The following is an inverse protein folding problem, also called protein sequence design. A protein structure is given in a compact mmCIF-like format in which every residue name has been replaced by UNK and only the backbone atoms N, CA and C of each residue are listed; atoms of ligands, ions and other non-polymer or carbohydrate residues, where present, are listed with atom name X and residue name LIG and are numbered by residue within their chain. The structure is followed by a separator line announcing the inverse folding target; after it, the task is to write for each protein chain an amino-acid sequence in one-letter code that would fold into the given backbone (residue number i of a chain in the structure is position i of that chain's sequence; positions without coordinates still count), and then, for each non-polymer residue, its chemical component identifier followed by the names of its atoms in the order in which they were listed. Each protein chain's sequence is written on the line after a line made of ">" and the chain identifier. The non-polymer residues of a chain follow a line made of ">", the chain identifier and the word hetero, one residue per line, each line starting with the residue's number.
data_IF_181395057378
#
_entry.id   IF_181395057378
#
_cell.length_a   1.000
_cell.length_b   1.000
_cell.length_c   1.000
_cell.angle_alpha   90.00
_cell.angle_beta   90.00
_cell.angle_gamma   90.00
#
_symmetry.space_group_name_H-M   'P 1'
#
loop_
_entity.id
_entity.type
_entity.pdbx_description
1 polymer ?
#
# COMPACT_ATOMS: atom_id res chain seq x y z
N UNK A 1 12.66 -4.68 22.78
CA UNK A 1 11.99 -3.87 21.81
C UNK A 1 10.65 -5.07 21.31
N UNK A 2 11.50 -6.64 21.08
CA UNK A 2 9.97 -6.92 21.19
C UNK A 2 10.52 -7.60 19.18
N UNK A 3 11.13 -7.08 19.02
CA UNK A 3 11.93 -7.06 17.37
C UNK A 3 12.28 -8.18 17.11
N UNK A 4 12.24 -9.45 16.17
CA UNK A 4 13.69 -10.58 15.85
C UNK A 4 13.28 -10.98 14.49
N UNK A 5 14.79 -11.32 14.17
CA UNK A 5 14.85 -11.87 12.67
C UNK A 5 14.31 -13.15 13.00
N UNK A 6 13.02 -13.52 11.80
CA UNK A 6 12.93 -14.85 11.67
C UNK A 6 12.79 -15.19 10.35
N UNK A 7 13.36 -14.25 9.41
CA UNK A 7 12.91 -14.71 7.83
C UNK A 7 12.01 -13.95 7.41
N UNK A 8 12.20 -14.10 5.97
CA UNK A 8 11.17 -13.55 4.90
C UNK A 8 9.76 -13.61 5.10
N UNK A 9 8.77 -12.80 5.65
CA UNK A 9 7.83 -13.22 5.65
C UNK A 9 6.75 -12.08 5.21
N UNK A 10 5.32 -12.38 5.33
CA UNK A 10 4.17 -11.15 4.98
C UNK A 10 3.70 -10.74 7.18
N UNK A 11 3.79 -10.10 7.30
CA UNK A 11 3.18 -9.89 8.63
C UNK A 11 2.48 -8.63 8.55
N UNK A 12 1.30 -8.75 9.36
CA UNK A 12 0.44 -7.63 10.00
C UNK A 12 0.03 -7.62 11.36
N UNK A 13 0.34 -6.31 11.99
CA UNK A 13 0.10 -6.12 13.48
C UNK A 13 -1.25 -6.18 14.17
N UNK A 14 -1.95 -6.61 13.06
CA UNK A 14 -3.69 -6.94 13.78
C UNK A 14 -4.46 -7.54 12.79
N UNK A 15 -4.27 -8.64 11.64
CA UNK A 15 -4.58 -9.44 11.23
C UNK A 15 -4.81 -9.49 9.79
N UNK A 16 -4.76 -10.20 9.00
CA UNK A 16 -4.88 -9.73 7.80
C UNK A 16 -5.93 -9.65 6.82
N UNK A 17 -7.25 -9.42 7.84
CA UNK A 17 -8.71 -8.86 7.61
C UNK A 17 -9.05 -7.72 8.46
N UNK A 18 -8.05 -7.12 9.22
CA UNK A 18 -8.32 -5.52 9.44
C UNK A 18 -8.28 -4.53 8.70
N UNK A 19 -9.29 -3.88 8.37
CA UNK A 19 -9.47 -2.81 7.30
C UNK A 19 -9.50 -1.84 8.47
N UNK A 20 -9.98 -1.51 9.36
CA UNK A 20 -10.09 -0.06 10.48
C UNK A 20 -8.99 0.75 10.07
N UNK A 21 -7.75 0.46 9.42
CA UNK A 21 -6.76 1.33 9.07
C UNK A 21 -6.32 2.04 10.74
N UNK A 22 -6.33 1.84 11.44
CA UNK A 22 -5.97 1.90 12.68
C UNK A 22 -4.12 2.50 12.61
N UNK A 23 -3.97 3.93 12.91
CA UNK A 23 -2.82 4.43 12.78
C UNK A 23 -1.26 4.01 13.41
N UNK A 24 -1.06 2.38 13.50
CA UNK A 24 -0.47 1.19 14.12
C UNK A 24 -0.66 0.01 13.43
N UNK A 25 -1.33 0.19 12.55
CA UNK A 25 -1.88 -1.21 12.25
C UNK A 25 -1.22 -1.28 10.59
N UNK A 26 -0.43 -2.27 10.10
CA UNK A 26 -0.09 -2.53 8.84
C UNK A 26 0.50 -3.90 8.38
N UNK A 27 0.62 -4.13 7.38
CA UNK A 27 1.01 -5.38 6.62
C UNK A 27 2.74 -4.46 6.57
N UNK A 28 3.61 -5.54 6.81
CA UNK A 28 5.20 -5.83 6.43
C UNK A 28 5.54 -6.91 5.50
N UNK A 29 5.70 -6.81 4.58
CA UNK A 29 7.17 -7.98 3.96
C UNK A 29 8.76 -7.76 4.17
N UNK A 30 9.49 -8.80 5.57
CA UNK A 30 10.20 -8.16 5.99
C UNK A 30 10.97 -9.30 6.46
N UNK A 31 12.11 -9.56 6.50
CA UNK A 31 13.21 -10.50 7.17
C UNK A 31 12.87 -10.25 9.06
N UNK A 32 12.76 -9.72 9.37
CA UNK A 32 12.47 -8.64 10.51
C UNK A 32 10.80 -8.43 11.24
N UNK A 33 10.37 -9.43 12.04
CA UNK A 33 9.22 -8.54 13.21
C UNK A 33 9.42 -7.87 14.09
N UNK A 34 8.41 -7.10 13.76
CA UNK A 34 8.36 -5.35 13.72
C UNK A 34 8.70 -5.14 16.00
N UNK A 35 7.81 -5.98 16.35
CA UNK A 35 7.76 -5.88 17.61
C UNK A 35 7.12 -4.65 17.92
N UNK A 36 7.05 -3.52 19.07
CA UNK A 36 6.47 -2.37 18.67
C UNK A 36 7.20 -1.52 18.23
N UNK A 37 7.94 -1.48 17.40
CA UNK A 37 8.49 -0.72 17.02
C UNK A 37 7.16 0.34 15.65
N UNK A 38 7.20 1.25 15.52
CA UNK A 38 6.56 2.30 14.60
C UNK A 38 7.38 2.07 13.25
N UNK A 39 6.38 1.81 12.24
CA UNK A 39 7.21 1.31 10.82
C UNK A 39 6.90 2.71 9.38
N UNK A 40 6.17 3.56 9.69
CA UNK A 40 5.25 4.31 8.86
C UNK A 40 6.51 4.99 7.83
N UNK A 41 7.93 4.71 8.32
CA UNK A 41 9.06 5.42 7.60
C UNK A 41 9.43 4.32 6.47
N UNK A 42 9.51 3.29 7.08
CA UNK A 42 10.15 2.10 7.00
C UNK A 42 9.26 1.45 5.47
N UNK A 43 10.67 0.66 4.18
CA UNK A 43 10.34 0.29 3.06
C UNK A 43 9.36 -1.53 3.35
N UNK A 44 8.69 -1.28 2.67
CA UNK A 44 7.87 -2.63 2.47
C UNK A 44 6.80 -2.31 2.94
N UNK A 45 6.08 -1.50 4.07
CA UNK A 45 4.93 -1.41 4.52
C UNK A 45 3.94 -0.45 4.53
N UNK A 46 3.02 -0.75 4.39
CA UNK A 46 1.47 -0.13 4.46
C UNK A 46 0.01 -0.22 5.03
N UNK A 47 -1.17 -0.21 4.55
CA UNK A 47 -2.06 -0.99 4.88
C UNK A 47 -2.55 -2.07 3.91
N UNK A 48 -2.01 -1.88 3.33
CA UNK A 48 -2.25 -3.55 2.31
C UNK A 48 -0.93 -3.02 1.27
N UNK A 49 -0.55 -4.57 1.17
CA UNK A 49 0.73 -4.98 0.17
C UNK A 49 0.60 -5.76 -0.74
N UNK A 50 0.79 -5.29 -2.07
CA UNK A 50 1.01 -7.02 -3.29
C UNK A 50 2.64 -7.03 -3.27
N UNK A 51 3.20 -8.19 -3.71
CA UNK A 51 4.40 -8.36 -3.39
C UNK A 51 4.21 -9.33 -4.97
N UNK A 52 5.65 -9.25 -6.21
CA UNK A 52 6.67 -10.74 -6.48
C UNK A 52 7.99 -10.67 -5.91
N UNK A 53 8.24 -11.68 -6.65
CA UNK A 53 10.17 -12.21 -6.36
C UNK A 53 10.74 -10.97 -6.51
N UNK A 54 10.83 -9.83 -6.92
CA UNK A 54 11.64 -8.96 -6.90
C UNK A 54 11.11 -7.23 -6.11
N UNK A 55 9.59 -7.03 -6.03
CA UNK A 55 9.11 -5.91 -5.48
C UNK A 55 8.01 -5.92 -4.95
N UNK A 56 7.77 -4.86 -3.98
CA UNK A 56 6.79 -4.93 -3.07
C UNK A 56 6.15 -3.25 -3.64
N UNK A 57 5.04 -3.48 -3.48
CA UNK A 57 3.62 -2.71 -4.04
C UNK A 57 3.08 -2.23 -2.52
N UNK A 58 2.94 -1.03 -2.31
CA UNK A 58 1.59 -0.71 -1.07
C UNK A 58 1.11 0.69 -1.25
N UNK A 59 0.60 0.75 -0.20
CA UNK A 59 -0.49 1.93 -0.20
C UNK A 59 -0.06 2.34 1.27
N UNK A 60 0.35 3.59 1.29
CA UNK A 60 0.50 4.15 2.95
C UNK A 60 -0.44 5.59 2.81
N UNK A 61 -1.03 5.41 4.12
CA UNK A 61 -1.73 6.35 4.05
C UNK A 61 -1.60 7.38 5.41
N UNK A 62 -0.54 6.97 6.38
CA UNK A 62 0.21 7.61 7.52
C UNK A 62 1.75 7.86 6.94
N UNK A 63 1.80 8.62 5.95
CA UNK A 63 2.70 9.51 6.28
C UNK A 63 3.14 10.91 6.84
N UNK A 64 2.37 10.97 7.71
CA UNK A 64 2.59 11.93 8.46
C UNK A 64 2.87 11.77 10.24
N UNK A 65 3.25 12.27 11.30
CA UNK A 65 2.81 11.85 12.43
C UNK A 65 3.49 12.94 13.59
N UNK A 66 2.67 12.94 14.42
CA UNK A 66 3.02 13.57 15.80
C UNK A 66 3.31 12.77 16.82
N UNK A 67 4.79 12.48 16.83
CA UNK A 67 5.59 12.22 18.00
C UNK A 67 5.41 10.57 17.52
N UNK A 68 4.75 9.94 18.32
CA UNK A 68 4.34 8.78 18.51
C UNK A 68 2.78 8.23 17.87
N UNK A 69 2.46 8.82 17.37
CA UNK A 69 0.69 8.97 16.73
C UNK A 69 1.47 9.13 14.84
N UNK A 70 1.41 8.05 14.04
CA UNK A 70 1.18 8.51 12.70
C UNK A 70 -0.09 8.70 12.59
N UNK A 71 -0.41 9.88 11.80
CA UNK A 71 -1.83 10.61 11.25
C UNK A 71 -2.14 10.73 10.08
N UNK A 72 -3.33 10.62 9.31
CA UNK A 72 -3.84 11.17 8.38
C UNK A 72 -4.75 12.44 8.06
N UNK A 73 -4.90 12.94 7.04
CA UNK A 73 -5.77 14.11 7.13
C UNK A 73 -6.68 13.57 5.66
N UNK A 74 -7.67 13.82 5.64
CA UNK A 74 -8.58 13.65 4.40
C UNK A 74 -8.05 14.26 3.85
N UNK A 75 -8.27 14.51 1.86
CA UNK A 75 -8.33 15.93 1.26
C UNK A 75 -7.14 16.61 0.98
N UNK A 76 -6.37 16.00 1.89
CA UNK A 76 -4.85 17.04 2.31
C UNK A 76 -3.70 16.66 1.06
N UNK A 77 -3.42 15.43 1.67
CA UNK A 77 -1.82 14.66 0.91
C UNK A 77 -2.44 13.83 0.26
N UNK A 78 -3.40 12.89 0.55
CA UNK A 78 -3.94 11.90 -0.17
C UNK A 78 -3.15 10.70 0.25
N UNK A 79 -3.38 9.36 -0.63
CA UNK A 79 -2.75 8.12 -0.46
C UNK A 79 -1.37 7.68 -1.10
N UNK A 80 -0.21 7.54 -0.35
CA UNK A 80 0.87 7.04 -0.79
C UNK A 80 1.02 5.84 -1.73
N UNK A 81 0.86 5.36 -2.79
CA UNK A 81 1.52 3.99 -3.71
C UNK A 81 2.31 4.11 -3.95
N UNK A 82 3.30 3.22 -3.22
CA UNK A 82 4.83 3.34 -3.86
C UNK A 82 5.18 1.63 -4.11
N UNK A 83 6.26 1.62 -4.75
CA UNK A 83 7.08 -0.15 -5.02
C UNK A 83 8.24 0.49 -4.65
N UNK A 84 8.98 -1.01 -3.93
CA UNK A 84 10.30 -0.91 -2.89
C UNK A 84 10.76 -2.15 -3.70
N UNK A 85 12.36 -2.44 -4.15
CA UNK A 85 12.99 -3.98 -4.00
C UNK A 85 12.50 -4.69 -2.73
N UNK A 86 12.61 -5.65 -3.03
CA UNK A 86 12.34 -6.83 -1.79
C UNK A 86 13.74 -7.19 -0.98
N UNK A 87 14.77 -6.33 -1.42
CA UNK A 87 16.14 -6.41 -0.70
C UNK A 87 16.21 -5.07 0.33
N UNK A 88 15.33 -4.05 -0.32
CA UNK A 88 15.18 -2.92 0.68
C UNK A 88 14.46 -2.99 2.11
N UNK A 89 15.64 -3.80 3.13
CA UNK A 89 14.98 -4.22 4.32
C UNK A 89 14.45 -3.21 5.33
N UNK A 90 13.57 -3.54 5.92
CA UNK A 90 13.47 -1.57 7.28
C UNK A 90 14.64 -2.20 7.96
N UNK A 91 15.19 -0.93 8.57
CA UNK A 91 16.47 -0.90 9.29
C UNK A 91 15.84 -0.07 10.60
N UNK A 92 17.27 -0.36 11.88
CA UNK A 92 16.99 0.58 12.57
C UNK A 92 18.28 1.54 12.57
N UNK A 93 18.14 2.63 13.00
CA UNK A 93 19.13 3.48 12.84
C UNK A 93 20.03 3.58 14.26
N UNK A 94 21.52 3.60 13.86
CA UNK A 94 22.47 3.09 14.83
C UNK A 94 22.58 1.70 15.23
N UNK A 95 21.50 0.72 14.84
CA UNK A 95 22.27 -1.07 15.11
C UNK A 95 23.51 -0.93 14.32
N UNK A 96 24.81 -1.48 15.15
CA UNK A 96 26.02 -1.95 15.14
C UNK A 96 26.21 -2.76 13.30
N UNK A 97 26.93 -1.46 12.17
CA UNK A 97 26.95 -2.21 11.42
C UNK A 97 25.70 -2.17 9.88
N UNK A 98 24.99 -1.37 10.66
CA UNK A 98 23.50 -1.06 9.90
C UNK A 98 23.95 0.16 8.69
N UNK A 99 22.53 -0.01 7.76
CA UNK A 99 23.00 1.10 7.06
C UNK A 99 22.49 2.87 7.21
N UNK A 100 22.57 3.71 6.67
CA UNK A 100 21.87 5.13 7.32
C UNK A 100 20.57 5.23 6.40
N UNK A 101 19.87 5.54 7.26
CA UNK A 101 18.53 5.87 6.95
C UNK A 101 18.20 7.23 6.19
N UNK A 102 17.40 7.35 4.81
CA UNK A 102 16.98 7.95 4.06
C UNK A 102 16.20 8.82 4.37
N UNK A 103 16.32 9.97 3.50
CA UNK A 103 14.46 10.70 3.76
C UNK A 103 13.53 10.47 2.03
N UNK A 104 12.90 10.56 2.69
CA UNK A 104 11.73 10.08 1.37
C UNK A 104 10.21 10.58 1.55
N UNK A 105 9.83 10.37 2.87
CA UNK A 105 8.65 11.44 2.91
C UNK A 105 8.66 12.42 2.94
N UNK A 106 7.45 13.28 2.86
CA UNK A 106 7.12 14.86 2.95
C UNK A 106 7.48 15.22 4.61
N UNK A 107 7.40 14.33 6.00
CA UNK A 107 8.04 14.56 7.40
C UNK A 107 8.99 13.50 7.12
N UNK A 108 9.98 13.71 7.61
CA UNK A 108 11.48 13.00 8.26
C UNK A 108 11.70 13.13 9.61
N UNK A 109 10.97 13.85 10.52
CA UNK A 109 10.89 14.57 11.89
C UNK A 109 9.83 14.78 12.43
N UNK A 110 10.19 15.23 13.67
CA UNK A 110 9.26 15.48 14.27
C UNK A 110 9.53 16.67 15.77
N UNK A 111 8.83 17.39 16.08
CA UNK A 111 9.13 17.60 17.80
C UNK A 111 9.04 17.41 18.89
N UNK A 112 9.52 17.09 19.80
CA UNK A 112 9.69 16.61 21.24
C UNK A 112 9.84 17.32 22.51
N UNK A 113 9.32 17.29 23.76
CA UNK A 113 9.96 18.28 24.73
C UNK A 113 11.63 17.95 24.81
N UNK A 114 12.10 16.98 24.61
CA UNK A 114 13.51 16.82 24.82
C UNK A 114 14.32 17.29 23.10
N UNK A 115 13.78 18.32 22.54
CA UNK A 115 14.14 18.71 21.10
C UNK A 115 13.63 17.85 19.67
N UNK A 116 14.21 18.05 18.27
CA UNK A 116 13.77 17.71 17.14
C UNK A 116 14.28 15.84 16.96
N UNK A 117 12.91 15.34 17.04
CA UNK A 117 13.76 13.37 16.19
C UNK A 117 13.03 13.61 15.14
N UNK A 118 14.34 13.08 14.15
CA UNK A 118 14.75 12.90 13.18
C UNK A 118 14.79 11.51 12.37
N UNK A 119 15.01 10.86 11.30
CA UNK A 119 15.25 9.52 10.83
C UNK A 119 16.93 9.29 11.08
N UNK A 120 17.80 10.06 11.30
CA UNK A 120 19.00 9.52 11.47
C UNK A 120 19.54 9.86 13.19
N UNK A 121 18.56 9.74 13.76
CA UNK A 121 18.34 9.45 15.21
C UNK A 121 18.76 8.15 15.89
N UNK A 122 19.33 7.33 16.40
CA UNK A 122 19.40 5.78 16.47
C UNK A 122 18.15 5.22 17.29
N UNK A 123 17.41 4.49 17.16
CA UNK A 123 16.28 3.34 17.01
C UNK A 123 16.79 2.29 17.44
N UNK A 124 17.54 1.45 17.52
CA UNK A 124 17.92 0.31 17.56
C UNK A 124 18.01 0.21 19.65
N UNK A 125 17.10 -0.43 19.61
CA UNK A 125 17.25 -1.00 21.31
C UNK A 125 16.79 0.15 21.46
N UNK A 126 15.67 1.25 21.41
CA UNK A 126 14.92 2.49 21.95
C UNK A 126 13.38 1.83 21.92
N UNK A 127 13.10 2.29 23.32
CA UNK A 127 11.13 2.03 23.26
C UNK A 127 10.54 2.86 22.04
N UNK A 128 11.09 4.23 22.18
CA UNK A 128 10.29 5.15 21.44
C UNK A 128 11.66 6.38 20.71
N UNK A 129 10.65 6.50 19.14
CA UNK A 129 11.45 7.38 18.41
C UNK A 129 10.76 7.28 16.61
N UNK A 130 11.83 7.48 16.00
CA UNK A 130 11.35 6.96 14.67
C UNK A 130 10.28 5.91 14.44
N UNK A 131 11.29 5.09 14.92
CA UNK A 131 10.82 3.16 14.71
C UNK A 131 11.51 2.97 13.80
N UNK A 132 11.47 2.20 12.60
CA UNK A 132 11.93 1.05 11.69
C UNK A 132 12.14 2.57 10.23
N UNK A 133 12.85 2.80 9.70
CA UNK A 133 13.34 3.61 8.60
C UNK A 133 13.71 2.70 7.69
N UNK A 134 14.14 3.20 6.23
CA UNK A 134 14.65 2.65 5.22
C UNK A 134 15.86 3.03 4.95
N UNK A 135 17.13 2.33 4.12
CA UNK A 135 18.24 2.75 3.43
C UNK A 135 18.20 3.35 2.27
N UNK A 136 17.01 2.86 1.24
CA UNK A 136 17.28 3.45 -0.04
C UNK A 136 15.68 3.50 -0.12
N UNK A 137 15.58 4.48 -1.23
CA UNK A 137 14.40 5.26 -2.06
C UNK A 137 13.28 4.40 -2.28
N UNK A 138 11.95 4.79 -2.50
CA UNK A 138 11.42 3.71 -3.33
C UNK A 138 11.92 3.84 -4.62
N UNK A 139 11.33 2.65 -5.30
CA UNK A 139 11.22 2.59 -6.78
C UNK A 139 10.99 3.87 -7.58
N UNK A 140 9.46 3.88 -7.04
CA UNK A 140 8.84 5.20 -7.50
C UNK A 140 7.93 5.05 -6.33
N UNK A 141 6.89 6.30 -6.20
CA UNK A 141 6.08 6.61 -5.85
C UNK A 141 5.41 7.66 -6.11
N UNK A 142 4.30 7.22 -5.80
CA UNK A 142 2.76 8.43 -6.76
C UNK A 142 1.83 8.22 -5.60
N UNK A 143 1.16 9.88 -5.31
CA UNK A 143 0.03 10.35 -4.55
C UNK A 143 -1.20 10.63 -5.24
N UNK A 144 -2.08 9.60 -4.80
CA UNK A 144 -2.90 9.52 -5.26
C UNK A 144 -4.51 9.77 -4.18
N UNK A 145 -5.52 10.41 -4.92
CA UNK A 145 -6.81 10.28 -3.83
C UNK A 145 -7.65 9.52 -3.97
N UNK A 146 -7.14 8.47 -4.33
CA UNK A 146 -7.78 7.11 -3.71
C UNK A 146 -7.62 6.19 -2.47
N UNK A 147 -8.63 6.02 -1.55
CA UNK A 147 -8.30 5.20 -0.41
C UNK A 147 -8.32 3.53 -0.59
N UNK A 148 -7.05 2.97 -1.15
CA UNK A 148 -6.89 1.64 -1.84
C UNK A 148 -7.11 0.73 -1.06
N UNK A 149 -8.47 0.14 -1.30
CA UNK A 149 -8.85 -0.83 -0.25
C UNK A 149 -8.82 -2.61 -0.74
N UNK A 150 -8.64 -2.21 -2.01
CA UNK A 150 -8.47 -3.62 -2.82
C UNK A 150 -7.12 -3.51 -4.03
N UNK A 151 -6.30 -4.12 -4.03
CA UNK A 151 -5.24 -3.99 -4.98
C UNK A 151 -4.37 -5.50 -5.37
N UNK A 152 -4.03 -5.67 -6.60
CA UNK A 152 -3.57 -6.42 -7.11
C UNK A 152 -2.13 -6.48 -8.35
N UNK A 153 -1.56 -7.08 -8.23
CA UNK A 153 -0.87 -7.39 -9.25
C UNK A 153 -1.00 -8.17 -10.48
N UNK A 154 -0.81 -7.83 -11.84
CA UNK A 154 -1.07 -8.83 -12.88
C UNK A 154 -0.44 -8.23 -14.26
N UNK A 155 -0.50 -9.43 -15.25
CA UNK A 155 0.99 -9.23 -16.10
C UNK A 155 0.44 -8.45 -16.92
N UNK A 156 1.15 -7.84 -17.81
CA UNK A 156 0.33 -6.21 -19.05
C UNK A 156 0.63 -7.04 -20.17
N UNK A 157 0.89 -8.24 -20.55
CA UNK A 157 0.63 -9.26 -21.52
C UNK A 157 1.24 -9.03 -22.56
N UNK A 158 2.21 -8.12 -22.75
CA UNK A 158 3.09 -7.35 -22.78
C UNK A 158 4.77 -7.94 -22.50
N UNK A 159 5.35 -8.40 -23.14
CA UNK A 159 7.13 -8.67 -22.42
C UNK A 159 6.56 -9.28 -21.15
N UNK A 160 7.85 -8.55 -20.25
CA UNK A 160 7.76 -8.99 -18.84
C UNK A 160 7.13 -7.71 -18.08
N UNK A 161 6.10 -6.86 -18.59
CA UNK A 161 5.60 -6.00 -18.29
C UNK A 161 4.35 -6.24 -16.92
N UNK A 162 4.13 -5.50 -15.94
CA UNK A 162 3.00 -5.79 -14.91
C UNK A 162 2.45 -4.31 -14.80
N UNK A 163 1.42 -4.44 -14.87
CA UNK A 163 0.12 -3.73 -13.77
C UNK A 163 -0.32 -3.47 -12.73
N UNK A 164 -0.33 -2.75 -12.13
CA UNK A 164 -0.60 -2.91 -10.51
C UNK A 164 -1.80 -2.12 -10.67
N UNK A 165 -2.75 -2.99 -10.27
CA UNK A 165 -3.99 -2.63 -10.14
C UNK A 165 -4.92 -2.16 -8.80
N UNK A 166 -5.42 -0.91 -8.24
CA UNK A 166 -5.87 -0.56 -7.00
C UNK A 166 -7.06 -0.15 -7.24
N UNK A 167 -8.28 -0.35 -6.28
CA UNK A 167 -9.18 0.14 -6.24
C UNK A 167 -9.74 0.73 -4.32
N UNK A 168 -10.91 2.02 -4.46
CA UNK A 168 -11.09 2.09 -3.33
C UNK A 168 -11.56 3.28 -3.09
N UNK A 169 -12.19 3.65 -2.32
CA UNK A 169 -13.69 4.92 -2.27
C UNK A 169 -12.15 6.16 -2.37
N UNK A 170 -13.08 7.10 -3.46
CA UNK A 170 -12.56 8.52 -2.93
C UNK A 170 -12.02 9.13 -2.06
N UNK A 171 -11.11 10.12 -2.11
CA UNK A 171 -10.33 10.94 -1.06
C UNK A 171 -11.11 12.61 -1.06
N UNK A 172 -12.16 12.63 -0.65
CA UNK A 172 -13.06 14.02 -0.87
C UNK A 172 -14.09 13.69 0.30
N UNK A 173 -14.30 14.88 0.66
CA UNK A 173 -15.72 15.09 1.32
C UNK A 173 -16.81 15.34 1.06
N UNK A 174 -17.83 14.48 1.10
CA UNK A 174 -19.21 14.93 0.39
C UNK A 174 -19.73 15.71 1.49
N UNK A 175 -20.37 17.23 1.06
CA UNK A 175 -20.76 18.17 2.01
C UNK A 175 -22.17 17.76 2.58
N UNK A 176 -22.77 17.36 3.73
CA UNK A 176 -24.25 16.73 4.11
C UNK A 176 -23.87 15.13 4.36
N UNK A 177 -22.70 14.55 4.01
CA UNK A 177 -22.21 13.03 4.54
C UNK A 177 -20.47 12.94 4.42
N UNK A 178 -20.17 14.13 5.61
CA UNK A 178 -18.57 13.82 5.48
C UNK A 178 -18.03 12.82 5.97
N UNK A 179 -18.95 11.50 6.14
CA UNK A 179 -18.31 10.04 6.38
C UNK A 179 -18.72 9.10 4.28
N UNK A 180 -18.97 10.10 3.71
CA UNK A 180 -19.71 8.95 2.79
C UNK A 180 -18.55 8.49 2.08
N UNK A 181 -17.90 8.79 1.91
CA UNK A 181 -15.86 8.23 1.12
C UNK A 181 -15.55 7.21 2.01
N UNK A 182 -15.50 7.73 3.31
CA UNK A 182 -14.81 6.91 4.05
C UNK A 182 -15.36 5.61 4.03
N UNK A 183 -16.71 5.84 4.63
CA UNK A 183 -17.59 4.62 4.64
C UNK A 183 -18.10 3.69 3.56
N UNK A 184 -17.22 4.19 2.08
CA UNK A 184 -17.44 3.24 0.71
C UNK A 184 -18.84 4.43 -0.01
N UNK A 185 -19.66 4.92 0.36
CA UNK A 185 -21.05 5.33 -0.22
C UNK A 185 -20.63 6.21 -1.15
N UNK A 186 -19.55 7.33 -1.66
CA UNK A 186 -19.11 7.80 -2.45
C UNK A 186 -18.67 7.33 -3.76
N UNK A 187 -19.01 5.73 -3.57
CA UNK A 187 -18.63 4.62 -4.81
C UNK A 187 -17.02 4.27 -4.80
N UNK A 188 -16.22 4.09 -5.82
CA UNK A 188 -14.80 4.38 -5.58
C UNK A 188 -14.52 4.08 -7.36
N UNK A 189 -13.22 4.19 -7.09
CA UNK A 189 -12.05 4.18 -8.31
C UNK A 189 -11.09 2.95 -8.65
N UNK A 190 -11.51 2.38 -9.41
CA UNK A 190 -10.17 1.31 -10.26
C UNK A 190 -9.32 1.46 -10.90
N UNK A 191 -7.76 2.15 -10.54
CA UNK A 191 -6.52 2.68 -11.10
C UNK A 191 -6.56 1.65 -11.60
N UNK A 192 -5.37 1.59 -12.74
CA UNK A 192 -4.50 0.83 -13.26
C UNK A 192 -2.59 1.59 -13.26
N UNK A 193 -1.81 1.17 -13.00
CA UNK A 193 -0.65 1.80 -13.26
C UNK A 193 0.33 0.92 -13.43
N UNK A 194 1.53 1.46 -14.13
CA UNK A 194 2.46 0.36 -14.56
C UNK A 194 3.59 0.03 -13.32
N UNK A 195 3.49 -1.01 -13.20
CA UNK A 195 4.28 -1.96 -11.91
C UNK A 195 5.74 -1.10 -12.15
N UNK A 196 6.50 -0.97 -13.32
CA UNK A 196 7.60 -0.45 -13.78
C UNK A 196 7.93 1.07 -13.14
N UNK A 197 7.38 2.40 -13.27
CA UNK A 197 7.51 3.02 -12.59
C UNK A 197 6.40 4.19 -12.34
N UNK A 198 4.84 3.57 -12.19
CA UNK A 198 4.09 4.38 -11.16
C UNK A 198 3.16 5.25 -12.09
N UNK A 199 3.45 4.74 -13.49
CA UNK A 199 2.56 6.00 -14.44
C UNK A 199 1.00 5.37 -14.82
N UNK A 200 0.43 6.09 -14.68
CA UNK A 200 -1.23 5.87 -14.78
C UNK A 200 -1.31 5.30 -16.02
N UNK A 201 -1.92 4.18 -16.27
CA UNK A 201 -2.54 4.03 -17.26
C UNK A 201 -3.77 3.84 -17.65
N UNK A 202 -4.91 3.74 -16.74
CA UNK A 202 -6.21 4.11 -16.99
C UNK A 202 -6.69 4.05 -15.28
N UNK A 203 -8.09 4.65 -15.45
CA UNK A 203 -9.12 4.96 -14.16
C UNK A 203 -10.42 4.80 -14.69
N UNK A 204 -10.95 3.89 -14.20
CA UNK A 204 -12.63 3.43 -13.99
C UNK A 204 -13.22 3.93 -12.63
N UNK A 205 -14.12 4.85 -12.63
CA UNK A 205 -14.76 4.74 -11.96
C UNK A 205 -16.28 3.75 -11.58
N UNK A 206 -16.55 3.53 -10.43
CA UNK A 206 -17.15 2.25 -9.84
C UNK A 206 -18.68 3.09 -9.13
N UNK A 207 -19.37 2.14 -9.36
CA UNK A 207 -20.79 2.78 -8.41
C UNK A 207 -20.67 2.46 -6.49
N UNK A 208 -19.89 1.11 -6.72
CA UNK A 208 -19.72 0.58 -5.27
C UNK A 208 -18.61 0.39 -5.06
N UNK A 209 -17.91 0.64 -3.75
CA UNK A 209 -16.44 0.74 -3.24
C UNK A 209 -16.17 -0.82 -3.30
N UNK A 210 -14.93 -0.94 -3.16
CA UNK A 210 -14.37 -2.83 -3.21
C UNK A 210 -14.34 -2.98 -1.67
N UNK A 211 -14.76 -4.54 -1.54
CA UNK A 211 -14.44 -4.92 -0.37
C UNK A 211 -12.92 -5.06 0.31
N UNK A 212 -12.46 -4.98 1.41
CA UNK A 212 -11.09 -4.89 1.39
C UNK A 212 -10.52 -6.33 0.89
N UNK A 213 -9.08 -6.37 0.12
CA UNK A 213 -8.25 -7.36 -0.30
C UNK A 213 -9.65 -8.11 -1.23
N UNK A 214 -10.34 -7.52 -2.08
CA UNK A 214 -11.54 -8.38 -2.82
C UNK A 214 -10.88 -8.04 -4.39
N UNK A 215 -9.84 -8.26 -4.48
CA UNK A 215 -9.22 -8.05 -6.04
C UNK A 215 -8.58 -9.09 -6.66
N UNK A 216 -8.44 -10.14 -7.37
CA UNK A 216 -7.28 -10.88 -7.53
C UNK A 216 -7.20 -10.56 -9.25
N UNK A 217 -6.44 -11.30 -10.27
CA UNK A 217 -6.15 -11.14 -11.74
C UNK A 217 -6.26 -12.79 -11.92
N UNK A 218 -7.09 -13.07 -12.84
CA UNK A 218 -6.74 -14.44 -13.29
C UNK A 218 -7.31 -14.67 -14.68
N UNK A 219 -6.53 -15.46 -15.62
CA UNK A 219 -7.35 -15.83 -16.91
C UNK A 219 -7.46 -14.62 -18.32
N UNK A 220 -7.03 -13.53 -17.95
CA UNK A 220 -6.65 -12.29 -18.65
C UNK A 220 -8.13 -11.41 -18.06
N UNK A 221 -8.55 -11.43 -16.85
CA UNK A 221 -9.53 -11.18 -16.25
C UNK A 221 -9.50 -10.48 -15.29
N UNK A 222 -9.74 -9.09 -14.71
CA UNK A 222 -9.66 -8.90 -13.32
C UNK A 222 -11.20 -9.06 -12.83
N UNK A 223 -10.88 -9.09 -11.49
CA UNK A 223 -12.46 -9.67 -10.56
C UNK A 223 -12.10 -9.14 -9.16
N UNK A 224 -13.01 -8.30 -9.17
CA UNK A 224 -13.38 -7.69 -7.89
C UNK A 224 -14.91 -7.34 -6.99
N UNK A 225 -14.94 -8.00 -5.92
CA UNK A 225 -15.74 -7.56 -5.05
C UNK A 225 -16.18 -6.46 -4.25
N UNK A 226 -17.69 -6.27 -4.37
CA UNK A 226 -17.89 -4.86 -3.78
C UNK A 226 -18.56 -4.97 -2.59
N UNK A 227 -18.92 -3.79 -1.70
CA UNK A 227 -19.50 -3.91 -0.84
C UNK A 227 -21.00 -3.83 -0.56
N UNK A 228 -21.81 -3.88 -1.93
CA UNK A 228 -23.09 -4.00 -2.24
C UNK A 228 -23.10 -5.57 -2.27
N UNK A 229 -21.93 -6.59 -2.23
CA UNK A 229 -22.10 -8.23 -2.58
C UNK A 229 -21.68 -8.12 -4.07
N UNK A 230 -21.73 -7.54 -4.96
CA UNK A 230 -21.73 -7.91 -6.02
C UNK A 230 -20.20 -8.25 -6.80
N UNK A 231 -19.58 -9.15 -7.82
CA UNK A 231 -18.95 -9.35 -8.32
C UNK A 231 -18.29 -8.59 -9.50
N UNK A 232 -17.76 -7.97 -9.93
CA UNK A 232 -17.39 -7.01 -11.15
C UNK A 232 -16.33 -8.28 -11.83
N UNK A 233 -16.34 -7.76 -13.22
CA UNK A 233 -15.45 -8.98 -14.11
C UNK A 233 -14.94 -7.56 -15.30
N UNK A 234 -13.73 -7.50 -14.94
CA UNK A 234 -12.72 -7.02 -16.33
C UNK A 234 -12.37 -7.13 -17.03
N UNK A 235 -12.71 -7.67 -18.49
CA UNK A 235 -11.93 -8.46 -19.52
C UNK A 235 -11.37 -7.32 -20.40
N UNK A 236 -10.10 -7.72 -20.78
CA UNK A 236 -9.43 -7.09 -22.16
C UNK A 236 -9.92 -7.56 -23.38
N UNK A 237 -10.61 -6.59 -23.79
CA UNK A 237 -11.40 -6.18 -24.73
C UNK A 237 -10.65 -7.11 -26.25
N UNK A 238 -9.74 -7.32 -26.62
CA UNK A 238 -8.88 -7.88 -27.92
C UNK A 238 -9.00 -10.13 -27.36
N UNK A 239 -9.41 -9.85 -26.01
CA UNK A 239 -8.64 -11.81 -25.51
C UNK A 239 -10.32 -12.03 -26.01
N UNK A 240 -11.70 -11.05 -25.67
CA UNK A 240 -13.43 -11.36 -26.28
C UNK A 240 -12.77 -12.60 -27.27
N UNK A 241 -12.04 -12.78 -28.10
CA UNK A 241 -12.52 -13.87 -29.65
C UNK A 241 -11.96 -15.67 -28.77
N UNK A 242 -11.74 -15.71 -27.37
CA UNK A 242 -11.35 -17.21 -27.33
C UNK A 242 -12.57 -17.76 -26.44
N UNK A 243 -13.72 -17.04 -26.28
CA UNK A 243 -14.81 -17.81 -25.37
C UNK A 243 -15.90 -17.09 -26.37
N UNK A 244 -16.29 -17.90 -27.61
CA UNK A 244 -17.57 -18.23 -27.90
C UNK A 244 -17.83 -19.98 -27.91
N UNK A 245 -18.58 -19.84 -27.08
CA UNK A 245 -19.37 -21.26 -27.18
C UNK A 245 -19.93 -22.19 -28.35
N UNK A 246 -20.04 -20.96 -29.75
CA UNK A 246 -20.42 -21.37 -30.74
C UNK A 246 -19.64 -21.76 -31.77
N UNK A 247 -18.37 -22.06 -31.50
CA UNK A 247 -17.02 -22.26 -32.22
C UNK A 247 -16.34 -23.40 -32.10
N UNK A 248 -16.94 -25.05 -32.28
CA UNK A 248 -16.08 -25.65 -32.05
C UNK A 248 -17.02 -26.88 -31.78
N UNK A 249 -17.90 -28.24 -32.45
CA UNK A 249 -17.07 -28.96 -33.99
C UNK A 249 -18.40 -28.59 -34.96
N UNK A 250 -17.51 -28.51 -36.01
CA UNK A 250 -18.15 -29.03 -37.47
C UNK A 250 -16.99 -30.03 -38.25
#
# INVERSE_FOLDING_TARGET
>A
MGDERVGLHLFSTAGFLDDSWFNRTYWMYSARWPGFYIANQAPKTGQLLVFDDKRTYGVNAFTRRNRHSPFFFPETDGYLIFADDNDNEPILTGEPGGPEAVAWLRQNEYDSSRGTVDIAMPTFDKDKGIGFTRAKPPLWMSWVNVRARAMTLAHSGEGDGKTLFFAGPPDVLVPGDELAAFQGRAGGWLWAVSAADGETIARLQLDDAPVFDGMIAARDMLFMTTENGQILGFADPSVRTLIDPAKKAS
#
